data_IF_096024175121
#
_entry.id   IF_096024175121
#
_cell.length_a   1.000
_cell.length_b   1.000
_cell.length_c   1.000
_cell.angle_alpha   90.00
_cell.angle_beta   90.00
_cell.angle_gamma   90.00
#
_symmetry.space_group_name_H-M   'P 1'
#
loop_
_entity.id
_entity.type
_entity.pdbx_description
1 polymer ?
#
# COMPACT_ATOMS: atom_id res chain seq x y z
N UNK A 1 4.18 -7.11 -14.44
CA UNK A 1 2.76 -6.77 -14.03
C UNK A 1 2.50 -5.85 -15.09
N UNK A 2 3.09 -4.69 -14.17
CA UNK A 2 3.33 -3.23 -15.42
C UNK A 2 3.56 -2.86 -16.63
N UNK A 3 4.26 -3.42 -16.91
CA UNK A 3 4.79 -3.71 -18.76
C UNK A 3 3.87 -4.36 -19.74
N UNK A 4 3.13 -5.39 -18.97
CA UNK A 4 1.57 -5.71 -19.52
C UNK A 4 0.61 -5.39 -19.52
N UNK A 5 0.15 -4.62 -18.72
CA UNK A 5 -0.66 -3.29 -18.36
C UNK A 5 -0.61 -2.40 -19.57
N UNK A 6 -0.01 -2.19 -20.10
CA UNK A 6 0.89 -0.89 -20.68
C UNK A 6 0.49 -1.32 -22.38
N UNK A 7 0.48 -3.13 -22.66
CA UNK A 7 0.59 -3.38 -24.01
C UNK A 7 -0.69 -4.24 -24.25
N UNK A 8 -1.47 -3.75 -23.57
CA UNK A 8 -3.52 -3.91 -23.98
C UNK A 8 -3.75 -3.12 -23.90
N UNK A 9 -3.34 -1.66 -24.08
CA UNK A 9 -3.85 -0.06 -23.93
C UNK A 9 -4.63 -0.34 -25.12
N UNK A 10 -5.89 0.04 -24.98
CA UNK A 10 -6.70 0.93 -25.74
C UNK A 10 -6.69 2.31 -25.27
N UNK A 11 -6.51 3.67 -26.23
CA UNK A 11 -6.65 4.74 -25.01
C UNK A 11 -7.90 4.76 -24.46
N UNK A 12 -9.17 4.28 -24.65
CA UNK A 12 -10.23 4.63 -23.63
C UNK A 12 -10.15 3.46 -22.67
N UNK A 13 -9.32 2.30 -22.41
CA UNK A 13 -9.22 1.60 -21.41
C UNK A 13 -8.80 2.09 -20.25
N UNK A 14 -9.39 3.22 -19.61
CA UNK A 14 -8.13 3.42 -18.41
C UNK A 14 -8.47 2.50 -16.95
N UNK A 15 -7.70 2.57 -16.10
CA UNK A 15 -8.15 2.04 -14.95
C UNK A 15 -9.07 2.65 -13.93
N UNK A 16 -10.06 2.33 -14.33
CA UNK A 16 -11.12 2.90 -13.25
C UNK A 16 -11.07 1.94 -11.65
N UNK A 17 -10.77 0.82 -10.99
CA UNK A 17 -10.66 0.19 -9.84
C UNK A 17 -9.51 -0.57 -10.07
N UNK A 18 -8.48 -1.06 -9.14
CA UNK A 18 -7.46 -1.78 -9.02
C UNK A 18 -7.41 -1.95 -7.30
N UNK A 19 -7.66 -3.46 -7.08
CA UNK A 19 -7.25 -3.55 -6.10
C UNK A 19 -5.53 -4.62 -5.58
N UNK A 20 -5.37 -4.48 -4.59
CA UNK A 20 -3.87 -4.66 -4.13
C UNK A 20 -3.58 -5.59 -2.81
N UNK A 21 -3.08 -7.02 -3.75
CA UNK A 21 -3.19 -7.62 -2.27
C UNK A 21 -1.81 -8.49 -2.13
N UNK A 22 -1.18 -7.98 -0.73
CA UNK A 22 0.33 -8.06 -0.99
C UNK A 22 0.37 -8.24 0.94
N UNK A 23 1.40 -8.72 1.09
CA UNK A 23 2.17 -8.63 2.74
C UNK A 23 2.97 -6.94 2.41
N UNK A 24 2.81 -6.31 2.83
CA UNK A 24 3.50 -4.71 3.09
C UNK A 24 4.15 -4.64 4.55
N UNK A 25 5.66 -4.27 3.70
CA UNK A 25 6.19 -2.93 4.90
C UNK A 25 5.91 -2.01 4.63
N UNK A 26 6.14 -0.68 5.70
CA UNK A 26 6.21 0.80 5.65
C UNK A 26 6.86 0.58 4.17
N UNK A 27 6.34 1.86 3.93
CA UNK A 27 7.03 2.12 2.29
C UNK A 27 7.37 1.27 1.28
N UNK A 28 6.64 -0.19 1.37
CA UNK A 28 6.82 -1.44 0.27
C UNK A 28 5.52 -2.08 -0.15
N UNK A 29 5.19 -2.35 -0.92
CA UNK A 29 3.89 -3.51 -0.81
C UNK A 29 5.07 -5.00 -2.27
N UNK A 30 4.59 -5.76 -0.73
CA UNK A 30 5.47 -6.93 -1.70
C UNK A 30 4.40 -7.98 -1.94
N UNK A 31 4.04 -8.65 -3.35
CA UNK A 31 3.60 -9.23 -3.65
C UNK A 31 3.92 -10.92 -3.94
N UNK A 32 3.06 -11.72 -2.49
CA UNK A 32 3.79 -13.07 -2.36
C UNK A 32 3.16 -13.33 -0.40
N UNK A 33 3.13 -14.75 -0.20
CA UNK A 33 2.70 -14.72 1.48
C UNK A 33 4.22 -15.20 2.47
N UNK A 34 5.27 -15.11 2.10
CA UNK A 34 6.29 -14.84 2.61
C UNK A 34 7.27 -14.09 2.51
N UNK A 35 7.24 -13.11 3.17
CA UNK A 35 8.28 -12.21 3.24
C UNK A 35 9.19 -11.94 4.83
N UNK A 36 9.57 -12.87 4.90
CA UNK A 36 10.25 -13.42 6.62
C UNK A 36 12.01 -12.99 6.57
N UNK A 37 12.58 -12.53 5.51
CA UNK A 37 13.72 -12.73 5.21
C UNK A 37 14.21 -11.39 4.20
N UNK A 38 13.73 -10.25 3.78
CA UNK A 38 14.42 -9.08 3.16
C UNK A 38 15.40 -8.04 4.01
N UNK A 39 16.62 -8.67 3.38
CA UNK A 39 17.48 -7.24 4.40
C UNK A 39 17.66 -6.54 3.42
N UNK A 40 17.55 -5.05 3.31
CA UNK A 40 17.31 -4.22 3.05
C UNK A 40 18.30 -3.22 2.10
N UNK A 41 19.30 -4.36 1.54
CA UNK A 41 20.26 -4.11 0.49
C UNK A 41 20.12 -4.30 -0.62
N UNK A 42 19.36 -4.95 -1.36
CA UNK A 42 19.01 -5.38 -3.09
C UNK A 42 17.71 -5.18 -3.27
N UNK A 43 17.03 -4.19 -3.88
CA UNK A 43 15.42 -3.65 -4.32
C UNK A 43 15.83 -4.29 -5.62
N UNK A 44 16.29 -5.50 -6.22
CA UNK A 44 15.89 -6.23 -7.38
C UNK A 44 15.04 -7.26 -7.20
N UNK A 45 14.05 -7.49 -6.16
CA UNK A 45 12.84 -8.22 -6.35
C UNK A 45 11.80 -7.47 -7.32
N UNK A 46 11.53 -7.94 -8.30
CA UNK A 46 10.42 -7.71 -9.23
C UNK A 46 9.21 -7.84 -8.74
N UNK A 47 8.78 -8.67 -7.38
CA UNK A 47 7.30 -8.97 -7.28
C UNK A 47 7.29 -7.65 -6.03
N UNK A 48 8.17 -7.10 -5.85
CA UNK A 48 7.97 -5.43 -4.75
C UNK A 48 7.67 -4.18 -5.32
N UNK A 49 6.74 -3.35 -5.01
CA UNK A 49 6.03 -2.61 -5.67
C UNK A 49 6.52 -1.04 -4.36
N UNK A 50 7.53 0.00 -4.41
CA UNK A 50 8.37 0.64 -3.70
C UNK A 50 8.09 2.10 -4.34
N UNK A 51 8.32 3.10 -3.96
CA UNK A 51 8.52 4.67 -4.24
C UNK A 51 8.96 4.84 -5.70
N UNK A 52 10.31 3.56 -5.91
CA UNK A 52 10.94 4.11 -7.68
C UNK A 52 9.83 3.35 -8.71
N UNK A 53 9.14 2.21 -7.55
CA UNK A 53 8.10 1.39 -9.05
C UNK A 53 7.02 2.62 -9.32
N UNK A 54 6.29 3.07 -8.18
CA UNK A 54 5.38 4.24 -8.34
C UNK A 54 5.75 5.25 -9.25
N UNK A 55 7.08 6.14 -9.23
CA UNK A 55 7.61 7.11 -10.07
C UNK A 55 7.09 6.66 -11.70
N UNK A 56 7.61 4.98 -11.75
CA UNK A 56 7.12 4.60 -13.56
C UNK A 56 5.62 4.78 -13.81
N UNK A 57 4.73 4.95 -13.03
CA UNK A 57 2.93 4.62 -13.24
C UNK A 57 2.75 6.25 -14.29
N UNK A 58 1.84 5.66 -15.39
CA UNK A 58 1.75 7.10 -16.00
C UNK A 58 0.27 7.36 -15.13
N UNK A 59 0.13 8.49 -15.13
CA UNK A 59 -1.21 9.04 -14.60
C UNK A 59 -2.15 9.11 -15.60
N UNK A 60 -2.09 9.06 -16.82
CA UNK A 60 -2.76 8.87 -18.19
C UNK A 60 -3.31 7.59 -18.13
N UNK A 61 -2.65 6.33 -17.46
CA UNK A 61 -3.49 5.11 -17.82
C UNK A 61 -4.49 5.12 -16.67
N UNK A 62 -4.73 6.19 -15.78
CA UNK A 62 -5.70 5.78 -14.48
C UNK A 62 -6.98 7.30 -15.41
N UNK A 63 -8.22 6.73 -15.04
CA UNK A 63 -9.09 7.44 -14.84
C UNK A 63 -9.24 8.71 -13.82
N UNK A 64 -10.26 9.83 -14.36
CA UNK A 64 -10.36 10.73 -13.05
C UNK A 64 -10.92 10.21 -12.53
N UNK A 65 -12.00 9.13 -11.85
CA UNK A 65 -12.32 8.55 -10.69
C UNK A 65 -11.96 7.72 -10.83
N UNK A 66 -10.47 6.99 -10.82
CA UNK A 66 -9.92 6.02 -10.49
C UNK A 66 -10.04 5.94 -9.15
N UNK A 67 -9.94 4.44 -8.65
CA UNK A 67 -9.77 4.06 -6.70
C UNK A 67 -8.66 2.65 -6.86
N UNK A 68 -8.00 2.80 -5.72
CA UNK A 68 -6.92 1.92 -5.52
C UNK A 68 -6.76 1.93 -4.12
N UNK A 69 -7.40 0.27 -3.92
CA UNK A 69 -7.48 -0.09 -2.57
C UNK A 69 -6.48 -1.47 -2.18
N UNK A 70 -5.38 -0.63 -0.92
CA UNK A 70 -4.40 -1.92 -0.66
C UNK A 70 -4.70 -2.71 0.59
N UNK A 71 -4.66 -3.77 0.08
CA UNK A 71 -5.07 -4.96 1.48
C UNK A 71 -3.80 -5.06 1.69
N UNK A 72 -2.71 -4.57 2.33
CA UNK A 72 -1.35 -4.31 2.70
C UNK A 72 -1.41 -3.70 4.03
N UNK A 73 -0.66 -4.22 4.69
CA UNK A 73 0.07 -4.10 6.14
C UNK A 73 0.81 -2.58 6.25
N UNK A 74 1.17 -1.90 7.08
CA UNK A 74 1.62 -0.52 7.09
C UNK A 74 1.84 -0.04 5.64
N UNK A 75 0.74 0.02 4.78
CA UNK A 75 0.33 1.00 3.18
C UNK A 75 0.64 2.43 3.25
N UNK A 76 -0.43 2.89 4.47
CA UNK A 76 -0.37 4.24 4.82
C UNK A 76 0.67 4.57 6.53
N UNK A 77 1.81 3.69 6.23
CA UNK A 77 2.74 4.18 7.33
C UNK A 77 3.74 4.47 6.76
N UNK A 78 4.48 5.23 7.15
CA UNK A 78 6.33 5.91 7.10
C UNK A 78 7.16 4.49 7.36
N UNK A 79 7.89 5.03 6.51
CA UNK A 79 9.82 4.02 6.62
C UNK A 79 9.88 4.20 8.64
N UNK A 80 10.14 3.66 8.67
CA UNK A 80 10.23 3.09 10.64
C UNK A 80 9.10 3.58 11.61
N UNK A 81 7.89 3.57 10.92
CA UNK A 81 6.93 3.33 11.84
C UNK A 81 6.47 1.77 12.52
N UNK A 82 7.01 0.72 11.79
CA UNK A 82 6.57 -0.05 12.87
C UNK A 82 7.48 -0.36 13.95
N UNK A 83 6.43 -0.67 14.78
CA UNK A 83 7.10 -1.00 16.01
C UNK A 83 6.93 0.27 17.04
N UNK A 84 6.71 1.25 16.19
CA UNK A 84 7.05 2.84 17.41
C UNK A 84 5.93 3.07 18.05
N UNK A 85 5.40 3.28 19.19
CA UNK A 85 4.30 4.33 20.00
C UNK A 85 4.29 5.24 19.91
N UNK A 86 3.45 5.75 19.64
CA UNK A 86 2.90 6.90 19.96
C UNK A 86 2.08 7.62 20.96
N UNK A 87 2.10 8.62 21.51
CA UNK A 87 1.41 9.54 23.24
C UNK A 87 0.08 9.17 22.76
N UNK A 88 -0.29 9.76 21.25
CA UNK A 88 -1.77 9.84 20.97
C UNK A 88 -2.29 9.58 19.75
N UNK A 89 -3.27 9.24 19.68
CA UNK A 89 -4.11 8.80 18.33
C UNK A 89 -3.73 9.86 17.02
N UNK A 90 -4.18 11.10 17.69
CA UNK A 90 -3.76 12.39 17.03
C UNK A 90 -2.20 12.71 16.57
N UNK A 91 -1.33 12.07 17.41
CA UNK A 91 0.30 12.21 17.42
C UNK A 91 0.40 11.24 16.29
N UNK A 92 0.12 10.02 16.09
CA UNK A 92 0.08 9.00 15.37
C UNK A 92 -0.32 9.43 13.67
N UNK A 93 -1.65 10.02 13.35
CA UNK A 93 -2.40 10.29 12.94
C UNK A 93 -1.65 12.09 11.73
N UNK A 94 -1.59 12.85 12.49
CA UNK A 94 -0.48 13.28 12.37
C UNK A 94 1.12 13.23 12.08
N UNK A 95 1.57 12.24 12.49
CA UNK A 95 2.67 12.19 11.80
C UNK A 95 2.39 11.15 10.30
N UNK A 96 1.45 10.54 10.45
CA UNK A 96 1.21 9.84 8.85
C UNK A 96 0.71 10.70 7.88
N UNK A 97 0.22 11.68 7.52
CA UNK A 97 -0.08 13.20 7.52
C UNK A 97 0.95 14.12 6.86
N UNK A 98 1.83 14.16 8.16
CA UNK A 98 3.21 14.70 7.55
C UNK A 98 4.00 14.26 6.40
N UNK A 99 4.20 12.94 6.68
CA UNK A 99 5.22 11.94 5.96
C UNK A 99 4.57 11.11 4.55
N UNK A 100 5.28 11.37 3.07
CA UNK A 100 4.94 10.68 2.43
C UNK A 100 4.66 9.35 2.42
N UNK A 101 3.58 9.05 2.96
CA UNK A 101 3.18 7.22 2.44
C UNK A 101 3.36 6.92 1.63
N UNK A 102 3.76 5.51 1.14
CA UNK A 102 3.23 4.69 0.10
C UNK A 102 1.84 4.39 -0.65
N UNK A 103 0.87 4.55 0.37
CA UNK A 103 -0.47 5.01 -0.48
C UNK A 103 -0.28 6.81 -0.95
N UNK A 104 -0.13 7.28 0.21
CA UNK A 104 0.18 8.68 -0.46
C UNK A 104 0.44 9.17 -1.93
N UNK A 105 2.12 8.78 -1.87
CA UNK A 105 2.77 8.75 -3.31
C UNK A 105 1.63 8.01 -4.32
N UNK A 106 1.69 6.50 -3.95
CA UNK A 106 0.49 6.21 -5.06
C UNK A 106 -0.47 7.15 -5.64
N UNK A 107 -0.89 7.52 -5.05
CA UNK A 107 -2.37 8.54 -4.99
C UNK A 107 -1.97 9.72 -5.90
N UNK A 108 -0.92 10.96 -5.78
CA UNK A 108 0.11 11.94 -6.56
C UNK A 108 0.29 11.44 -7.47
N UNK A 109 1.10 9.95 -7.62
CA UNK A 109 1.25 9.72 -9.37
C UNK A 109 0.63 9.40 -9.79
N UNK A 110 -0.55 8.64 -9.70
CA UNK A 110 -1.68 7.79 -10.12
C UNK A 110 -2.84 8.90 -10.70
N UNK A 111 -3.15 10.10 -9.55
CA UNK A 111 -4.37 10.39 -9.43
C UNK A 111 -5.38 9.83 -9.05
N UNK A 112 -5.17 8.69 -8.95
CA UNK A 112 -6.78 8.13 -7.73
C UNK A 112 -6.71 8.26 -7.12
N UNK A 113 -8.01 7.91 -6.27
CA UNK A 113 -8.52 7.89 -4.59
C UNK A 113 -7.80 6.63 -4.20
N UNK A 114 -7.00 6.41 -3.08
CA UNK A 114 -6.11 5.29 -2.78
C UNK A 114 -6.37 5.27 -1.34
N UNK A 115 -6.55 4.11 -1.03
CA UNK A 115 -6.76 3.69 0.68
C UNK A 115 -6.51 2.63 1.06
N UNK A 116 -5.96 2.58 2.15
CA UNK A 116 -4.60 2.23 2.78
C UNK A 116 -4.75 2.35 4.57
N UNK A 117 -3.93 0.89 5.16
CA UNK A 117 -4.32 1.06 6.50
C UNK A 117 -2.97 1.19 7.15
N UNK A 118 -2.65 1.87 8.22
CA UNK A 118 -1.51 2.23 9.29
C UNK A 118 -1.96 0.70 10.38
N UNK A 119 -1.10 -0.17 10.37
CA UNK A 119 -0.95 -0.96 10.81
C UNK A 119 -1.24 -2.66 10.15
N UNK A 120 -2.45 -3.32 10.51
CA UNK A 120 -2.80 -4.65 9.85
C UNK A 120 -3.70 -4.79 8.96
N UNK A 121 -3.44 -5.50 7.61
CA UNK A 121 -4.61 -5.67 7.31
C UNK A 121 -5.25 -7.07 7.29
N UNK A 122 -6.69 -7.31 7.47
CA UNK A 122 -7.34 -8.41 8.26
C UNK A 122 -7.69 -9.30 6.72
N UNK A 123 -6.97 -10.68 6.95
CA UNK A 123 -7.11 -11.20 5.87
C UNK A 123 -8.26 -12.62 6.28
N UNK A 124 -8.78 -12.83 6.79
CA UNK A 124 -9.92 -13.73 7.75
C UNK A 124 -10.93 -13.71 8.18
N UNK A 125 -11.81 -14.37 7.48
CA UNK A 125 -11.97 -15.07 6.15
C UNK A 125 -12.62 -14.97 5.61
N UNK A 126 -12.05 -14.84 3.99
CA UNK A 126 -12.87 -14.13 2.80
C UNK A 126 -13.46 -15.02 2.28
N UNK A 127 -15.08 -15.24 2.41
CA UNK A 127 -15.92 -15.96 1.84
C UNK A 127 -15.51 -15.63 -0.04
N UNK A 128 -15.95 -17.25 -0.23
CA UNK A 128 -15.78 -17.00 -2.08
C UNK A 128 -16.41 -15.44 -2.33
N UNK A 129 -15.84 -14.48 -3.19
CA UNK A 129 -16.54 -13.21 -3.89
C UNK A 129 -16.31 -12.39 -3.13
N UNK A 130 -15.52 -12.43 -1.95
CA UNK A 130 -15.75 -10.67 -1.04
C UNK A 130 -13.81 -10.79 -1.52
N UNK A 131 -13.76 -9.46 -0.78
CA UNK A 131 -12.51 -8.69 -0.62
C UNK A 131 -12.43 -9.04 0.61
N UNK A 132 -10.59 -9.19 1.45
CA UNK A 132 -10.48 -8.93 2.37
C UNK A 132 -10.98 -7.55 3.32
N UNK A 133 -11.08 -7.19 4.45
CA UNK A 133 -11.34 -6.08 5.19
C UNK A 133 -9.99 -5.12 5.27
N UNK A 134 -10.18 -4.17 5.14
CA UNK A 134 -8.77 -3.23 5.24
C UNK A 134 -9.14 -3.87 7.49
N UNK A 135 -7.74 -3.78 7.69
CA UNK A 135 -7.57 -4.35 9.14
C UNK A 135 -7.24 -2.96 9.81
N UNK A 136 -7.56 -3.38 11.56
CA UNK A 136 -7.22 -2.23 12.42
C UNK A 136 -5.85 -2.32 12.41
N UNK A 137 -5.36 -1.32 13.47
CA UNK A 137 -4.50 -1.01 14.54
C UNK A 137 -3.74 -2.84 15.34
N UNK A 138 -2.95 -3.21 14.89
CA UNK A 138 -2.47 -4.55 16.03
C UNK A 138 -1.64 -5.66 15.29
N UNK A 139 -0.80 -5.52 15.81
CA UNK A 139 0.11 -7.13 15.61
C UNK A 139 1.40 -6.75 15.88
N UNK A 140 2.69 -7.25 16.08
CA UNK A 140 3.75 -7.15 16.59
C UNK A 140 4.81 -5.80 15.80
N UNK A 141 4.30 -5.95 14.74
CA UNK A 141 5.09 -5.05 13.64
C UNK A 141 4.36 -3.64 13.33
N UNK A 142 3.37 -3.46 13.83
CA UNK A 142 2.28 -2.07 14.17
C UNK A 142 3.03 -0.97 14.66
N UNK A 143 2.93 0.08 14.38
CA UNK A 143 2.35 1.08 15.33
C UNK A 143 1.22 1.10 16.74
N UNK A 144 1.86 1.50 18.04
CA UNK A 144 0.88 1.43 18.93
C UNK A 144 0.76 3.09 19.11
N UNK A 145 -0.78 2.92 20.05
CA UNK A 145 -0.66 4.23 20.87
C UNK A 145 -0.59 4.00 22.57
N UNK A 146 0.29 4.77 23.02
CA UNK A 146 0.26 4.02 25.02
C UNK A 146 -1.02 4.41 25.46
N UNK A 147 -1.50 3.59 26.24
CA UNK A 147 -2.84 3.33 27.13
C UNK A 147 -2.33 4.30 27.58
#
# INVERSE_FOLDING_TARGET
MIRELNKSKRDNDKITELSIFSHGTASNVAFGYENTVVEYTDIENPTNMNNYNIGQLSREDFANSARIDLYSCNSASLFGFGKKTFATTDAMIKAVDIGRSFAEQLSLQSGARVTGVVGRTDYSPVISGQLPTLGGMGGPNSPSVRD
#
